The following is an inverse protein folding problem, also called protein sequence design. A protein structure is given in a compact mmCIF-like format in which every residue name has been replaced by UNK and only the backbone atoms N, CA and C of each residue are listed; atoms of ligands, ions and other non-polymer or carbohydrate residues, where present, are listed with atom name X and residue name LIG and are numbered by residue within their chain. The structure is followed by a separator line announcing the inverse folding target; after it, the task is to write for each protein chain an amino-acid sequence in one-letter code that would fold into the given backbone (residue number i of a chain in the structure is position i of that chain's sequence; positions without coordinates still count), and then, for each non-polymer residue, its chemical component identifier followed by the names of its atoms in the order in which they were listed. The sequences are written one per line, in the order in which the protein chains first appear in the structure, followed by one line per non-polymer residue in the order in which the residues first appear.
data_IF_676389766107
#
_entry.id   IF_676389766107
#
_cell.length_a   1.000
_cell.length_b   1.000
_cell.length_c   1.000
_cell.angle_alpha   90.00
_cell.angle_beta   90.00
_cell.angle_gamma   90.00
#
_symmetry.space_group_name_H-M   'P 1'
#
loop_
_entity.id
_entity.type
_entity.pdbx_description
1 polymer ?
#
# COMPACT_ATOMS: atom_id res chain seq x y z
N UNK A 1 -16.62 -8.49 16.65
CA UNK A 1 -16.31 -8.56 18.18
C UNK A 1 -17.60 -9.31 19.04
N UNK A 2 -18.90 -9.08 18.57
CA UNK A 2 -20.04 -9.52 19.34
C UNK A 2 -19.75 -11.15 19.45
N UNK A 3 -19.56 -12.01 18.30
CA UNK A 3 -18.96 -13.50 18.83
C UNK A 3 -18.06 -14.13 19.49
N UNK A 4 -17.38 -13.62 19.89
CA UNK A 4 -15.69 -13.67 20.60
C UNK A 4 -15.59 -12.85 22.03
N UNK A 5 -16.55 -12.19 22.59
CA UNK A 5 -16.66 -12.30 23.95
C UNK A 5 -15.61 -10.63 23.96
N UNK A 6 -15.76 -10.21 22.93
CA UNK A 6 -14.75 -8.58 22.75
C UNK A 6 -13.40 -8.74 22.03
N UNK A 7 -13.15 -10.27 22.37
CA UNK A 7 -11.83 -10.71 22.16
C UNK A 7 -11.21 -10.99 20.20
N UNK A 8 -10.53 -10.25 19.50
CA UNK A 8 -10.31 -10.49 18.18
C UNK A 8 -9.58 -11.68 17.65
N UNK A 9 -9.90 -12.79 17.63
CA UNK A 9 -9.49 -14.02 17.62
C UNK A 9 -7.86 -13.98 16.46
N UNK A 10 -6.89 -14.23 16.36
CA UNK A 10 -5.47 -14.47 15.34
C UNK A 10 -6.03 -14.37 13.80
N UNK A 11 -5.63 -13.83 12.98
CA UNK A 11 -6.24 -13.88 11.62
C UNK A 11 -4.98 -14.25 10.81
N UNK A 12 -5.32 -15.15 9.80
CA UNK A 12 -4.26 -15.53 8.93
C UNK A 12 -4.83 -15.04 7.88
N UNK A 13 -3.45 -14.65 6.88
CA UNK A 13 -4.11 -14.39 5.54
C UNK A 13 -3.16 -14.93 4.86
N UNK A 14 -4.19 -15.77 4.01
CA UNK A 14 -3.33 -17.03 2.99
C UNK A 14 -2.97 -16.21 1.56
N UNK A 15 -2.29 -16.84 0.82
CA UNK A 15 -1.68 -16.29 -0.10
C UNK A 15 -2.36 -16.15 -1.70
N UNK A 16 -3.29 -16.30 -1.73
CA UNK A 16 -4.45 -16.38 -2.93
C UNK A 16 -4.85 -14.88 -3.50
N UNK A 17 -3.77 -13.83 -3.60
CA UNK A 17 -4.05 -12.85 -4.48
C UNK A 17 -2.71 -12.98 -5.34
N UNK A 18 -2.86 -11.76 -6.08
CA UNK A 18 -2.00 -11.73 -7.06
C UNK A 18 -0.74 -11.08 -6.40
N UNK A 19 -0.38 -10.38 -5.76
CA UNK A 19 0.73 -9.94 -5.18
C UNK A 19 1.60 -10.15 -3.40
N UNK A 20 0.09 -10.72 -3.16
CA UNK A 20 -0.01 -11.47 -1.50
C UNK A 20 0.97 -10.42 -0.74
N UNK A 21 0.90 -9.53 -0.97
CA UNK A 21 1.97 -8.44 0.08
C UNK A 21 1.80 -8.56 1.80
N UNK A 22 0.51 -8.83 2.26
CA UNK A 22 0.62 -8.90 3.26
C UNK A 22 0.50 -10.27 3.83
N UNK A 23 0.58 -11.19 3.39
CA UNK A 23 0.92 -12.62 3.47
C UNK A 23 2.33 -12.78 3.28
N UNK A 24 3.54 -12.13 2.78
CA UNK A 24 4.56 -12.51 2.33
C UNK A 24 4.92 -11.42 3.66
N UNK A 25 4.44 -10.48 4.13
CA UNK A 25 4.66 -9.42 6.12
C UNK A 25 4.76 -10.38 6.64
N UNK A 26 3.55 -11.38 6.51
CA UNK A 26 3.32 -12.26 7.67
C UNK A 26 4.37 -13.26 7.45
N UNK A 27 5.15 -13.61 6.51
CA UNK A 27 5.77 -14.83 6.40
C UNK A 27 5.67 -15.77 5.67
N UNK A 28 4.10 -15.80 5.11
CA UNK A 28 3.47 -17.20 4.68
C UNK A 28 3.76 -16.51 3.12
N UNK A 29 4.04 -17.51 2.14
CA UNK A 29 4.43 -17.60 0.96
C UNK A 29 3.88 -19.30 0.49
N UNK A 30 3.85 -19.24 -0.72
CA UNK A 30 3.66 -20.53 -1.83
C UNK A 30 2.16 -21.39 -2.01
N UNK A 31 1.93 -22.32 -2.12
CA UNK A 31 0.43 -22.51 -2.22
C UNK A 31 -0.28 -22.19 -1.02
N UNK A 32 -2.09 -22.00 -1.16
CA UNK A 32 -2.42 -21.53 0.16
C UNK A 32 -2.88 -22.31 0.53
N UNK A 33 -3.17 -23.84 0.05
CA UNK A 33 -3.54 -24.64 0.50
C UNK A 33 -2.32 -25.03 1.59
N UNK A 34 -1.51 -25.29 1.31
CA UNK A 34 -0.03 -26.21 2.44
C UNK A 34 0.32 -24.81 3.24
N UNK A 35 0.01 -23.64 3.13
CA UNK A 35 0.06 -22.61 4.00
C UNK A 35 -1.26 -22.72 5.32
N UNK A 36 -2.38 -23.13 4.54
CA UNK A 36 -3.93 -23.71 5.29
C UNK A 36 -3.09 -24.51 6.60
N UNK A 37 -2.12 -26.03 6.10
CA UNK A 37 -2.36 -26.74 6.36
C UNK A 37 -1.29 -26.46 7.21
N UNK A 38 -0.14 -25.75 7.67
CA UNK A 38 0.87 -25.23 8.10
C UNK A 38 0.37 -24.42 9.57
N UNK A 39 -0.74 -23.94 8.85
CA UNK A 39 -1.37 -23.35 10.03
C UNK A 39 -1.79 -24.18 10.97
N UNK A 40 -3.05 -24.97 10.18
CA UNK A 40 -3.56 -26.31 11.27
C UNK A 40 -3.03 -26.45 12.00
N UNK A 41 -1.93 -27.15 11.98
CA UNK A 41 -0.66 -27.74 12.29
C UNK A 41 -0.64 -26.96 13.69
N UNK A 42 -0.05 -26.03 13.37
CA UNK A 42 0.46 -24.85 14.64
C UNK A 42 -1.00 -24.73 14.98
N UNK A 43 -1.92 -24.30 15.16
CA UNK A 43 -2.87 -24.62 15.99
C UNK A 43 -3.20 -25.34 17.00
N UNK A 44 -2.75 -26.57 16.22
CA UNK A 44 -3.13 -27.72 17.13
C UNK A 44 -1.73 -27.68 18.21
N UNK A 45 -0.74 -27.26 18.03
CA UNK A 45 0.30 -27.40 18.99
C UNK A 45 0.23 -26.45 20.06
N UNK A 46 -0.09 -25.14 19.39
CA UNK A 46 -0.40 -23.56 20.12
C UNK A 46 0.28 -22.75 19.37
N UNK A 47 -1.07 -21.21 19.43
CA UNK A 47 -0.78 -20.07 18.87
C UNK A 47 0.51 -19.01 19.05
N UNK A 48 1.00 -19.22 20.50
CA UNK A 48 1.43 -18.08 21.24
C UNK A 48 2.81 -17.32 20.46
N UNK A 49 3.36 -18.13 19.95
CA UNK A 49 4.86 -17.90 19.69
C UNK A 49 4.48 -17.38 18.34
N UNK A 50 3.22 -17.73 17.19
CA UNK A 50 3.02 -17.60 16.10
C UNK A 50 2.26 -16.14 16.10
N UNK A 51 1.87 -15.08 17.11
CA UNK A 51 0.69 -14.36 17.05
C UNK A 51 1.67 -13.00 17.35
N UNK A 52 1.43 -12.47 15.91
CA UNK A 52 2.06 -10.69 15.84
C UNK A 52 1.02 -9.60 16.07
N UNK A 53 1.20 -8.79 16.99
CA UNK A 53 0.21 -7.42 16.85
C UNK A 53 1.03 -6.79 15.70
N UNK A 54 -0.24 -6.40 15.02
CA UNK A 54 -0.43 -5.16 13.85
C UNK A 54 -1.43 -4.36 13.85
N UNK A 55 -1.12 -2.81 13.71
CA UNK A 55 -2.32 -2.07 13.14
C UNK A 55 -2.53 -1.95 11.63
N UNK A 56 -3.59 -1.60 11.89
CA UNK A 56 -4.18 -1.31 10.40
C UNK A 56 -4.51 0.09 9.90
N UNK A 57 -4.90 0.34 8.42
CA UNK A 57 -5.40 1.53 7.97
C UNK A 57 -6.70 1.76 7.86
N UNK A 58 -7.55 2.21 9.27
CA UNK A 58 -8.67 3.02 9.14
C UNK A 58 -8.97 3.68 7.93
N UNK A 59 -9.40 3.49 7.16
CA UNK A 59 -10.30 4.22 5.94
C UNK A 59 -11.34 5.13 6.00
N UNK A 60 -11.97 6.38 5.71
CA UNK A 60 -12.78 6.89 5.51
C UNK A 60 -13.20 8.08 4.91
N UNK A 61 -14.38 7.96 4.24
CA UNK A 61 -14.94 9.82 3.60
C UNK A 61 -15.62 10.54 4.32
N UNK A 62 -15.93 10.14 5.93
CA UNK A 62 -16.50 11.18 6.75
C UNK A 62 -17.97 11.12 6.22
N UNK A 63 -18.30 9.69 5.27
CA UNK A 63 -19.91 9.29 5.20
C UNK A 63 -20.18 7.98 5.91
N UNK A 64 -19.10 7.07 5.75
CA UNK A 64 -19.13 5.79 6.14
C UNK A 64 -19.29 5.86 7.56
N UNK A 65 -20.24 5.48 8.44
CA UNK A 65 -20.42 4.84 10.00
C UNK A 65 -18.99 3.54 10.19
N UNK A 66 -18.80 3.16 9.16
CA UNK A 66 -17.79 1.93 9.39
C UNK A 66 -16.52 2.25 8.99
N UNK A 67 -15.27 2.25 8.88
CA UNK A 67 -14.09 2.41 8.16
C UNK A 67 -13.75 1.02 7.28
N UNK A 68 -13.58 1.04 6.54
CA UNK A 68 -12.93 0.09 5.44
C UNK A 68 -11.12 0.12 6.12
N UNK A 69 -10.78 -1.20 6.46
CA UNK A 69 -9.56 -1.65 6.85
C UNK A 69 -8.81 -2.75 6.11
N UNK A 70 -7.47 -2.20 5.92
CA UNK A 70 -6.46 -2.53 5.17
C UNK A 70 -5.43 -2.46 5.96
N UNK A 71 -3.93 -2.99 4.92
CA UNK A 71 -2.66 -2.74 5.44
C UNK A 71 -1.94 -1.84 4.48
N UNK A 72 -2.27 -1.72 3.43
CA UNK A 72 -1.58 -1.31 1.63
C UNK A 72 -2.88 -0.89 1.09
N UNK A 73 -2.34 0.94 0.86
CA UNK A 73 -2.87 1.32 0.10
C UNK A 73 -2.23 2.23 -0.80
N UNK A 74 -2.51 2.41 -2.53
CA UNK A 74 -2.18 2.70 -3.37
C UNK A 74 -3.07 3.84 -3.90
N UNK A 75 -2.10 5.09 -4.25
CA UNK A 75 -2.99 6.56 -4.11
C UNK A 75 -2.51 7.11 -5.39
N UNK A 76 -3.10 8.26 -6.24
CA UNK A 76 -2.55 8.99 -7.11
C UNK A 76 -2.31 8.41 -8.45
N UNK A 77 -1.33 8.50 -9.21
CA UNK A 77 -0.72 8.01 -10.82
C UNK A 77 -0.56 6.34 -10.39
N UNK A 78 -0.78 5.86 -9.09
CA UNK A 78 -0.47 4.69 -8.82
C UNK A 78 -1.54 4.23 -8.50
N UNK A 79 -2.64 4.22 -8.52
CA UNK A 79 -4.20 3.46 -8.21
C UNK A 79 -4.37 3.54 -9.86
N UNK A 80 -4.04 4.32 -10.54
CA UNK A 80 -4.37 4.67 -12.11
C UNK A 80 -3.38 3.23 -12.88
N UNK A 81 -2.44 2.90 -12.07
CA UNK A 81 -1.14 2.35 -13.06
C UNK A 81 -2.36 0.87 -12.66
N UNK A 82 -2.33 0.36 -11.35
CA UNK A 82 -3.12 -0.86 -11.16
C UNK A 82 -4.13 -1.19 -11.36
N UNK A 83 -5.10 -0.01 -11.99
CA UNK A 83 -6.15 -0.65 -12.62
C UNK A 83 -6.07 -0.51 -14.05
N UNK A 84 -5.23 0.13 -14.76
CA UNK A 84 -4.65 -0.30 -16.41
C UNK A 84 -4.17 -1.89 -16.20
N UNK A 85 -3.42 -1.98 -15.09
CA UNK A 85 -2.73 -3.78 -15.42
C UNK A 85 -4.12 -4.58 -15.36
N UNK A 86 -4.78 -4.26 -14.18
CA UNK A 86 -6.44 -5.16 -14.15
C UNK A 86 -6.78 -5.35 -15.28
N UNK A 87 -7.17 -4.24 -15.79
CA UNK A 87 -8.19 -3.79 -16.94
C UNK A 87 -7.56 -4.43 -18.37
N UNK A 88 -6.09 -3.93 -18.58
CA UNK A 88 -5.77 -3.98 -19.64
C UNK A 88 -4.68 -5.34 -19.65
N UNK A 89 -3.58 -5.80 -18.64
CA UNK A 89 -2.57 -6.70 -18.86
C UNK A 89 -2.76 -7.69 -18.17
N UNK A 90 -3.30 -7.60 -17.24
CA UNK A 90 -3.71 -9.19 -16.97
C UNK A 90 -4.44 -9.62 -17.63
N UNK A 91 -5.65 -9.70 -18.50
CA UNK A 91 -6.11 -10.47 -19.36
C UNK A 91 -5.12 -11.13 -20.42
N UNK A 92 -3.85 -10.33 -20.92
CA UNK A 92 -2.85 -10.99 -21.58
C UNK A 92 -2.45 -12.03 -20.95
N UNK A 93 -2.55 -12.48 -20.14
CA UNK A 93 -2.38 -13.87 -19.08
C UNK A 93 -0.71 -13.93 -19.01
N UNK A 94 0.11 -13.02 -19.32
CA UNK A 94 1.48 -12.64 -19.11
C UNK A 94 1.35 -13.31 -17.60
N UNK A 95 3.06 -13.57 -16.80
CA UNK A 95 3.23 -13.54 -15.96
C UNK A 95 3.28 -12.23 -15.17
N UNK A 96 3.14 -12.16 -14.07
CA UNK A 96 2.79 -10.82 -13.01
C UNK A 96 3.85 -10.25 -13.35
N UNK A 97 5.39 -10.39 -12.69
CA UNK A 97 6.66 -10.18 -13.17
C UNK A 97 6.50 -9.15 -14.56
N UNK A 98 6.68 -10.10 -15.66
CA UNK A 98 6.47 -9.35 -16.90
C UNK A 98 5.62 -8.34 -16.83
N UNK A 99 4.27 -8.45 -16.58
CA UNK A 99 3.28 -7.75 -16.88
C UNK A 99 3.08 -6.66 -15.65
N UNK A 100 3.74 -6.16 -15.04
CA UNK A 100 4.36 -5.21 -14.09
C UNK A 100 5.95 -4.63 -14.83
N UNK A 101 6.65 -5.09 -15.16
CA UNK A 101 7.94 -4.34 -16.03
C UNK A 101 7.41 -3.57 -17.44
N UNK A 102 6.49 -4.60 -18.09
CA UNK A 102 6.04 -4.31 -19.11
C UNK A 102 5.14 -2.51 -19.31
N UNK A 103 4.07 -2.75 -18.07
CA UNK A 103 3.62 -1.52 -17.96
C UNK A 103 4.40 -0.20 -17.29
N UNK A 104 5.31 -0.64 -16.48
CA UNK A 104 6.17 0.05 -15.88
C UNK A 104 6.81 1.13 -16.88
N UNK A 105 7.61 -0.13 -17.93
CA UNK A 105 8.07 0.58 -19.31
C UNK A 105 7.37 1.59 -19.72
N UNK A 106 5.73 1.21 -20.17
CA UNK A 106 4.86 2.43 -20.96
C UNK A 106 4.76 3.24 -20.18
N UNK A 107 4.64 3.40 -18.78
CA UNK A 107 4.45 4.63 -17.86
C UNK A 107 5.61 5.09 -18.33
N UNK A 108 6.99 4.60 -18.04
CA UNK A 108 8.04 5.85 -17.71
C UNK A 108 8.36 6.35 -19.64
N UNK A 109 7.99 5.56 -20.74
CA UNK A 109 7.96 6.15 -21.80
C UNK A 109 7.16 7.12 -22.34
N UNK A 110 5.91 6.56 -21.54
CA UNK A 110 4.79 8.10 -21.87
C UNK A 110 5.07 9.29 -21.04
N UNK A 111 5.94 9.52 -20.25
CA UNK A 111 6.55 10.26 -19.42
C UNK A 111 7.76 11.23 -20.12
N UNK A 112 8.78 10.22 -20.83
CA UNK A 112 9.77 10.67 -21.18
C UNK A 112 9.70 11.15 -22.85
N UNK A 113 8.49 10.53 -23.66
CA UNK A 113 8.11 11.69 -24.92
C UNK A 113 6.96 12.02 -24.93
N UNK A 114 6.18 12.17 -23.95
CA UNK A 114 4.82 13.14 -23.83
C UNK A 114 3.82 12.39 -24.58
N UNK A 115 4.00 11.02 -24.75
CA UNK A 115 3.17 10.16 -25.48
C UNK A 115 2.14 10.32 -25.37
N UNK A 116 0.68 10.90 -25.40
CA UNK A 116 -0.25 10.92 -24.83
C UNK A 116 -1.42 9.56 -25.48
N UNK A 117 -1.32 8.71 -25.20
CA UNK A 117 -2.15 7.84 -26.11
C UNK A 117 -3.02 7.30 -25.59
N UNK A 118 -3.71 6.71 -26.09
CA UNK A 118 -5.70 6.88 -25.54
C UNK A 118 -5.53 5.27 -24.44
N UNK A 119 -4.83 4.34 -24.41
CA UNK A 119 -4.61 3.52 -23.55
C UNK A 119 -3.28 3.60 -22.96
N UNK A 120 -3.16 4.51 -22.22
CA UNK A 120 -2.04 4.93 -21.58
C UNK A 120 -2.50 5.51 -20.19
N UNK A 121 -2.03 5.41 -18.96
CA UNK A 121 -2.91 6.06 -17.73
C UNK A 121 -2.71 7.51 -17.87
N UNK A 122 -4.12 8.05 -17.32
CA UNK A 122 -4.45 9.73 -17.49
C UNK A 122 -3.49 10.19 -16.62
N UNK A 123 -2.71 11.61 -16.57
CA UNK A 123 -1.80 12.22 -15.91
C UNK A 123 -2.50 12.44 -14.43
N UNK A 124 -1.71 12.00 -13.84
CA UNK A 124 -2.49 12.16 -12.19
C UNK A 124 -2.81 13.47 -11.53
N UNK A 125 -4.38 13.58 -11.28
CA UNK A 125 -5.02 14.70 -10.59
C UNK A 125 -4.19 15.26 -9.27
N UNK A 126 -3.91 16.35 -9.24
CA UNK A 126 -3.62 17.38 -8.16
C UNK A 126 -3.72 16.70 -6.56
N UNK A 127 -3.14 16.49 -6.04
CA UNK A 127 -3.75 15.83 -4.54
C UNK A 127 -3.14 16.82 -3.39
N UNK A 128 -3.45 16.89 -2.53
CA UNK A 128 -2.90 17.51 -0.91
C UNK A 128 -2.90 16.26 -0.31
N UNK A 129 -1.89 16.27 0.16
CA UNK A 129 -1.54 15.35 1.76
C UNK A 129 -1.40 16.09 2.63
N UNK A 130 -2.44 16.09 4.01
CA UNK A 130 -2.06 16.98 5.27
C UNK A 130 -1.83 15.32 5.90
N UNK A 131 -0.45 15.77 6.99
CA UNK A 131 -0.32 14.94 8.26
C UNK A 131 -0.22 15.38 9.50
N UNK A 132 -0.72 15.24 10.40
CA UNK A 132 -1.69 15.71 11.56
C UNK A 132 -0.31 16.66 12.51
N UNK A 133 0.95 15.77 12.14
CA UNK A 133 1.32 16.23 13.14
C UNK A 133 3.64 16.99 12.24
N UNK A 134 3.15 16.37 10.99
CA UNK A 134 4.25 16.71 10.53
C UNK A 134 3.99 17.59 9.05
N UNK A 135 2.88 18.50 8.73
CA UNK A 135 2.93 19.38 8.07
C UNK A 135 2.14 18.79 6.77
N UNK A 136 1.96 19.60 4.99
CA UNK A 136 1.39 19.27 4.04
C UNK A 136 2.47 19.25 3.28
N UNK A 137 1.98 18.10 2.29
CA UNK A 137 2.67 17.88 1.13
C UNK A 137 1.71 18.32 0.29
N UNK A 138 1.46 19.30 -1.43
CA UNK A 138 0.78 19.71 -1.83
C UNK A 138 1.50 18.96 -3.28
N UNK A 139 0.63 18.46 -4.05
CA UNK A 139 1.59 18.77 -5.70
C UNK A 139 0.71 17.27 -6.47
N UNK A 140 1.28 16.60 -7.62
CA UNK A 140 1.23 16.17 -8.24
C UNK A 140 2.14 14.86 -8.39
N UNK A 141 1.52 13.59 -7.44
CA UNK A 141 2.22 12.63 -7.58
C UNK A 141 1.88 11.81 -8.40
N UNK A 142 2.89 10.98 -9.07
CA UNK A 142 3.14 9.78 -9.58
C UNK A 142 2.71 8.44 -9.21
N UNK A 143 3.20 8.30 -7.86
CA UNK A 143 2.89 7.36 -6.61
C UNK A 143 2.63 7.56 -5.28
N UNK A 144 1.45 7.43 -4.79
CA UNK A 144 1.30 7.57 -3.21
C UNK A 144 1.27 5.93 -2.85
N UNK A 145 1.96 6.05 -1.40
CA UNK A 145 1.65 4.53 -0.87
C UNK A 145 1.39 5.38 0.23
N UNK A 146 0.23 4.60 1.23
CA UNK A 146 0.12 4.11 2.70
C UNK A 146 0.63 2.74 2.76
N UNK A 147 1.33 2.81 4.59
CA UNK A 147 1.07 1.11 4.45
C UNK A 147 1.70 1.13 6.31
N UNK A 148 1.16 -0.46 6.74
CA UNK A 148 1.42 -0.54 8.02
C UNK A 148 2.46 -1.48 7.78
N UNK A 149 2.56 -1.94 6.66
CA UNK A 149 3.70 -3.41 6.37
C UNK A 149 4.98 -3.36 6.74
N UNK A 150 5.75 -4.53 7.65
CA UNK A 150 6.76 -4.12 8.14
C UNK A 150 7.75 -4.16 7.00
N UNK A 151 7.59 -5.62 6.07
CA UNK A 151 8.78 -5.60 4.82
C UNK A 151 8.50 -4.75 3.76
N UNK A 152 7.44 -3.81 3.77
CA UNK A 152 7.77 -3.02 2.20
C UNK A 152 8.62 -1.65 2.60
N UNK A 153 9.59 -2.01 1.62
CA UNK A 153 10.91 -1.34 2.33
C UNK A 153 10.73 0.95 2.09
N UNK A 154 10.01 1.18 2.75
CA UNK A 154 10.15 2.51 2.50
C UNK A 154 11.33 3.04 3.45
N UNK A 155 12.24 2.50 4.24
CA UNK A 155 13.22 2.62 4.76
C UNK A 155 12.69 3.68 5.63
N UNK A 156 12.04 3.74 6.63
CA UNK A 156 11.75 4.41 7.44
C UNK A 156 11.74 3.55 9.01
N UNK A 157 13.00 4.15 9.37
CA UNK A 157 13.24 3.14 11.02
C UNK A 157 11.92 2.96 11.43
N UNK A 158 11.61 1.35 12.05
CA UNK A 158 11.33 1.33 12.79
C UNK A 158 11.19 1.68 14.66
N UNK A 159 12.18 2.02 14.56
CA UNK A 159 12.59 2.27 15.79
C UNK A 159 11.74 3.62 16.19
N UNK A 160 10.95 5.12 15.96
CA UNK A 160 10.54 6.16 16.29
C UNK A 160 9.27 5.80 16.25
N UNK A 161 8.19 4.82 17.14
CA UNK A 161 7.41 4.66 17.57
C UNK A 161 6.47 5.78 17.82
N UNK A 162 7.52 7.15 18.01
CA UNK A 162 6.74 8.71 18.56
C UNK A 162 6.02 9.36 17.61
N UNK A 163 6.27 9.26 15.94
CA UNK A 163 5.87 9.44 14.59
C UNK A 163 4.88 8.75 14.25
N UNK A 164 4.26 7.90 14.49
CA UNK A 164 3.27 7.15 14.01
C UNK A 164 3.86 5.22 13.62
N UNK A 165 2.56 4.92 13.12
CA UNK A 165 3.18 3.36 12.54
C UNK A 165 2.62 3.46 10.94
N UNK A 166 1.93 3.96 10.58
CA UNK A 166 1.49 4.01 9.46
C UNK A 166 2.52 5.20 8.36
N UNK A 167 3.43 4.11 7.19
CA UNK A 167 4.51 5.05 6.46
C UNK A 167 3.93 5.49 5.55
N UNK A 168 4.13 6.95 4.71
CA UNK A 168 3.82 7.38 3.46
C UNK A 168 4.51 7.54 2.63
N UNK A 169 5.08 6.90 1.38
CA UNK A 169 5.92 7.20 0.39
C UNK A 169 4.82 8.27 -0.80
N UNK A 170 5.29 9.66 -0.63
CA UNK A 170 4.52 10.21 -2.17
C UNK A 170 5.68 10.20 -3.14
N UNK A 171 5.90 10.18 -4.54
CA UNK A 171 6.86 10.89 -5.28
C UNK A 171 6.48 11.47 -6.55
N UNK A 172 6.85 12.25 -6.92
CA UNK A 172 6.46 13.58 -7.48
C UNK A 172 6.52 12.92 -9.04
N UNK A 173 5.45 13.58 -9.86
CA UNK A 173 5.35 13.62 -11.03
C UNK A 173 6.20 14.29 -11.61
N UNK A 174 7.15 13.66 -12.16
CA UNK A 174 8.49 13.95 -12.59
C UNK A 174 9.68 12.58 -12.96
N UNK A 175 9.72 12.53 -14.39
CA UNK A 175 11.00 11.37 -14.74
C UNK A 175 12.20 11.22 -13.94
N UNK A 176 12.59 12.58 -13.25
CA UNK A 176 13.68 12.53 -12.42
C UNK A 176 14.06 11.84 -10.76
N UNK A 177 12.32 11.87 -10.70
CA UNK A 177 11.90 11.55 -9.40
C UNK A 177 11.76 9.67 -9.57
N UNK A 178 11.25 9.60 -10.66
CA UNK A 178 10.70 8.16 -10.73
C UNK A 178 11.86 7.44 -11.71
N UNK A 179 12.89 7.48 -12.12
CA UNK A 179 14.09 7.12 -12.18
C UNK A 179 14.83 6.98 -10.95
N UNK A 180 15.01 7.86 -9.87
CA UNK A 180 15.83 8.04 -9.06
C UNK A 180 15.05 6.27 -8.16
N UNK A 181 13.22 6.43 -7.93
CA UNK A 181 12.38 5.58 -7.15
C UNK A 181 13.26 4.80 -7.78
N UNK A 182 13.43 3.94 -9.49
CA UNK A 182 13.50 3.01 -9.73
C UNK A 182 15.21 2.55 -9.40
N UNK A 183 16.16 3.35 -9.98
CA UNK A 183 17.40 3.34 -9.45
C UNK A 183 16.89 2.87 -7.78
N UNK A 184 16.81 3.08 -6.68
CA UNK A 184 16.99 3.35 -5.42
C UNK A 184 16.25 1.85 -5.12
N UNK A 185 15.38 1.54 -5.61
CA UNK A 185 14.60 0.20 -5.41
C UNK A 185 15.57 -1.07 -5.88
N UNK A 186 16.34 -0.64 -6.96
CA UNK A 186 17.49 -2.04 -7.60
C UNK A 186 18.40 -1.93 -6.82
N UNK A 187 19.19 -1.19 -6.72
CA UNK A 187 20.19 -0.82 -5.06
C UNK A 187 20.24 -1.24 -3.60
N UNK A 188 18.72 -1.38 -3.47
CA UNK A 188 18.29 -1.10 -1.73
C UNK A 188 18.69 -0.22 -1.47
N UNK A 189 18.69 1.32 -1.65
CA UNK A 189 19.20 2.05 -1.15
C UNK A 189 17.76 3.08 -0.50
N UNK A 190 16.33 2.20 -0.92
CA UNK A 190 15.30 3.14 -0.09
C UNK A 190 15.26 3.82 0.82
N UNK A 191 15.30 4.72 1.35
CA UNK A 191 15.04 5.56 3.07
C UNK A 191 16.47 5.51 3.64
N UNK A 192 17.51 5.34 3.06
CA UNK A 192 19.22 5.49 3.54
C UNK A 192 19.41 7.28 3.31
N UNK A 193 19.13 7.83 1.71
CA UNK A 193 19.02 9.15 2.03
C UNK A 193 17.86 10.00 1.35
N UNK A 194 17.56 11.12 2.20
CA UNK A 194 16.25 12.00 1.54
C UNK A 194 16.65 11.88 -0.03
N UNK A 195 15.65 11.69 -1.08
CA UNK A 195 15.71 12.01 -2.28
C UNK A 195 15.45 12.63 -3.00
N UNK A 196 15.08 14.16 -3.86
CA UNK A 196 14.56 15.25 -4.36
C UNK A 196 13.45 14.08 -5.20
N UNK A 197 11.92 15.05 -4.77
CA UNK A 197 11.10 14.56 -5.34
C UNK A 197 10.43 13.34 -5.23
N UNK A 198 11.53 12.32 -3.67
CA UNK A 198 10.46 11.57 -2.95
C UNK A 198 10.36 11.79 -1.89
N UNK A 199 8.94 11.99 -0.71
CA UNK A 199 9.03 12.08 0.22
C UNK A 199 8.30 10.99 0.99
N UNK A 200 9.21 10.63 2.27
CA UNK A 200 8.77 9.39 2.94
C UNK A 200 8.74 9.82 4.62
N UNK A 201 7.63 9.69 4.70
CA UNK A 201 6.99 10.39 6.16
C UNK A 201 6.35 9.50 6.85
N UNK A 202 6.51 9.44 8.16
CA UNK A 202 5.07 8.85 9.25
C UNK A 202 4.08 9.40 9.98
N UNK A 203 3.18 8.91 10.35
CA UNK A 203 2.11 9.43 11.06
C UNK A 203 0.58 8.57 11.20
N UNK A 204 0.08 8.69 11.96
CA UNK A 204 -1.19 7.96 12.75
C UNK A 204 -2.59 8.72 11.91
N UNK A 205 -2.27 9.69 11.41
CA UNK A 205 -3.33 10.26 10.69
C UNK A 205 -2.83 11.07 9.23
N UNK A 206 -3.46 10.45 8.44
CA UNK A 206 -3.30 11.00 6.71
C UNK A 206 -4.40 11.55 6.33
N UNK A 207 -4.80 12.70 5.91
CA UNK A 207 -5.70 13.03 5.38
C UNK A 207 -5.20 13.67 3.20
N UNK A 208 -6.06 12.94 2.76
CA UNK A 208 -5.75 12.91 1.21
C UNK A 208 -6.87 13.70 0.86
N UNK A 209 -6.73 15.20 0.21
CA UNK A 209 -7.56 15.87 -0.53
C UNK A 209 -7.09 16.03 -2.10
N UNK A 210 -7.92 16.03 -2.96
CA UNK A 210 -7.89 15.86 -4.38
C UNK A 210 -9.21 15.98 -5.12
N UNK A 211 -9.38 16.60 -6.51
CA UNK A 211 -10.65 16.88 -7.07
C UNK A 211 -11.62 15.45 -7.07
N UNK A 212 -10.65 14.15 -7.74
CA UNK A 212 -11.22 12.81 -7.85
C UNK A 212 -10.54 11.81 -7.00
N UNK A 213 -10.25 11.95 -5.92
CA UNK A 213 -9.79 10.71 -5.18
C UNK A 213 -9.99 9.45 -5.14
N UNK A 214 -9.07 8.85 -5.97
CA UNK A 214 -9.29 7.33 -6.22
C UNK A 214 -8.18 6.82 -5.16
N UNK A 215 -8.69 5.72 -4.75
CA UNK A 215 -7.39 4.83 -3.92
C UNK A 215 -7.47 3.34 -3.56
N UNK A 216 -6.90 2.26 -3.79
CA UNK A 216 -6.82 1.14 -3.83
C UNK A 216 -6.39 0.54 -2.38
N UNK A 217 -7.13 0.41 -1.95
CA UNK A 217 -7.35 -0.66 -0.14
C UNK A 217 -6.91 -1.45 0.15
N UNK A 218 -5.79 -2.68 -0.38
CA UNK A 218 -5.29 -4.22 -0.50
C UNK A 218 -6.35 -4.86 -1.27
N UNK A 219 -5.93 -3.92 -2.73
CA UNK A 219 -6.70 -4.70 -4.02
C UNK A 219 -8.04 -3.99 -4.49
N UNK A 220 -8.64 -3.69 -3.01
CA UNK A 220 -10.24 -2.98 -3.23
C UNK A 220 -10.30 -1.25 -3.83
N UNK A 221 -11.04 -1.00 -4.55
CA UNK A 221 -11.13 0.19 -5.14
C UNK A 221 -11.82 1.36 -4.41
N UNK A 222 -11.43 1.94 -3.75
CA UNK A 222 -12.46 3.23 -2.76
C UNK A 222 -12.22 4.51 -3.90
N UNK A 223 -13.13 5.15 -3.94
CA UNK A 223 -13.79 6.61 -4.60
C UNK A 223 -14.11 7.48 -3.21
N UNK A 224 -13.52 8.33 -2.90
CA UNK A 224 -14.19 9.29 -2.15
C UNK A 224 -15.25 10.19 -2.94
N UNK A 225 -16.28 10.65 -2.69
CA UNK A 225 -17.63 11.44 -2.95
C UNK A 225 -16.97 12.64 -3.39
N UNK A 226 -17.16 13.45 -4.01
CA UNK A 226 -16.90 14.75 -4.81
C UNK A 226 -16.32 15.86 -3.62
N UNK A 227 -15.39 16.53 -3.50
CA UNK A 227 -15.03 17.22 -2.56
C UNK A 227 -14.51 16.62 -1.28
N UNK A 228 -15.43 15.12 -1.40
CA UNK A 228 -14.75 14.78 0.66
C UNK A 228 -13.10 13.99 0.43
N UNK A 229 -12.63 14.62 1.78
CA UNK A 229 -11.61 14.35 1.91
C UNK A 229 -11.26 12.70 2.16
N UNK A 230 -10.20 11.90 1.79
CA UNK A 230 -9.85 10.58 2.44
C UNK A 230 -9.36 10.72 3.72
N UNK A 231 -9.48 10.22 4.86
CA UNK A 231 -9.19 9.95 5.71
C UNK A 231 -8.55 8.57 6.22
N UNK A 232 -7.30 8.45 6.52
CA UNK A 232 -6.43 7.51 7.06
C UNK A 232 -6.19 7.39 8.92
N UNK A 233 -6.50 6.38 9.74
CA UNK A 233 -6.19 6.29 10.31
C UNK A 233 -5.40 4.99 10.80
N UNK A 234 -4.72 5.17 12.04
CA UNK A 234 -3.93 3.89 12.28
C UNK A 234 -4.91 3.07 13.36
N UNK A 235 -5.49 2.23 13.51
CA UNK A 235 -6.13 1.31 14.21
C UNK A 235 -5.52 1.03 15.65
N UNK A 236 -6.18 0.32 16.78
CA UNK A 236 -5.37 -0.57 17.82
C UNK A 236 -5.07 -1.53 17.00
N UNK A 237 -3.91 -2.36 17.75
CA UNK A 237 -3.29 -3.49 16.86
C UNK A 237 -4.18 -4.73 17.02
N UNK A 238 -4.03 -4.95 15.80
CA UNK A 238 -4.87 -6.67 15.54
C UNK A 238 -4.13 -8.11 15.80
N UNK A 239 -4.04 -8.87 16.53
CA UNK A 239 -3.15 -10.46 16.42
C UNK A 239 -3.39 -11.03 15.37
N UNK A 240 -2.53 -11.29 14.43
CA UNK A 240 -2.20 -12.20 12.73
C UNK A 240 -1.49 -12.90 13.24
N UNK A 241 -0.78 -14.17 12.67
CA UNK A 241 -0.45 -15.18 12.27
C UNK A 241 0.72 -14.70 11.31
N UNK A 242 1.84 -15.19 11.72
CA UNK A 242 3.20 -14.99 11.17
C UNK A 242 3.87 -16.56 11.63
N UNK A 243 4.10 -17.04 10.05
CA UNK A 243 4.60 -18.45 10.02
C UNK A 243 6.32 -18.36 9.61
N UNK A 244 6.86 -17.00 9.70
CA UNK A 244 8.42 -16.71 9.22
C UNK A 244 8.55 -16.69 10.77
N UNK A 245 9.61 -17.81 11.08
CA UNK A 245 10.54 -17.00 12.86
C UNK A 245 11.80 -16.34 12.15
#
# INVERSE_FOLDING_TARGET
GEHFCGRVPPIAVLPNGKTNLIALDLGIHGDPIKALERIVEIAKSGLGDHVVQRELIALTDGQTTRPVLGMFLGGAGLADYILYCRDKIYPLGLSNGFSHFLTALAVLASLVFGIRARFLPQSSHPVSISLMREGQLAGRFSVLIVTTLERLLLGVDPGDSRRGNMKLMAVDQSVSALLRLVWASVFRRMGKQQMQGIHLEQGDTIRIEGAQSSVILDGEIFRASEGKPILLRSTEPVPFLRLAA
#
